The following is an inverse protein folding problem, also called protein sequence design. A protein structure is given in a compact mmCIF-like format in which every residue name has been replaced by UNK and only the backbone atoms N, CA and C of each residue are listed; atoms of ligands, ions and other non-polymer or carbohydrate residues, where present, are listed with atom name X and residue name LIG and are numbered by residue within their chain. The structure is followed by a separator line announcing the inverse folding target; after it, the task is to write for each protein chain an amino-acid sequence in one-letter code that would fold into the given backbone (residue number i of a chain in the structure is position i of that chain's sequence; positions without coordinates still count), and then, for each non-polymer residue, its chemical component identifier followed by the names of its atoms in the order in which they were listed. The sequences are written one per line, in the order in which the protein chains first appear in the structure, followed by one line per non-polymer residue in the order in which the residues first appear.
data_IF_226933971598
#
_entry.id   IF_226933971598
#
_cell.length_a   1.000
_cell.length_b   1.000
_cell.length_c   1.000
_cell.angle_alpha   90.00
_cell.angle_beta   90.00
_cell.angle_gamma   90.00
#
_symmetry.space_group_name_H-M   'P 1'
#
loop_
_entity.id
_entity.type
_entity.pdbx_description
1 polymer ?
#
# COMPACT_ATOMS: atom_id res chain seq x y z
N UNK A 1 -0.75 9.51 -15.91
CA UNK A 1 -0.91 8.20 -15.17
C UNK A 1 -0.24 7.97 -14.22
N UNK A 2 0.90 7.68 -14.69
CA UNK A 2 2.34 7.06 -14.34
C UNK A 2 3.19 7.87 -13.39
N UNK A 3 2.82 8.97 -13.36
CA UNK A 3 3.62 10.09 -12.49
C UNK A 3 3.76 9.98 -10.90
N UNK A 4 2.57 9.08 -10.70
CA UNK A 4 2.82 8.57 -8.86
C UNK A 4 3.07 7.31 -8.92
N UNK A 5 3.16 5.92 -10.17
CA UNK A 5 4.18 4.75 -10.00
C UNK A 5 5.35 5.06 -9.43
N UNK A 6 5.65 4.21 -8.14
CA UNK A 6 6.66 3.96 -7.89
C UNK A 6 7.88 2.99 -9.22
N UNK A 7 9.09 3.03 -9.52
CA UNK A 7 10.16 2.72 -9.96
C UNK A 7 9.53 1.01 -10.47
N UNK A 8 9.91 0.40 -9.40
CA UNK A 8 9.26 -1.10 -9.15
C UNK A 8 7.55 -0.91 -9.32
N UNK A 9 6.32 -0.82 -9.21
CA UNK A 9 5.06 -0.32 -10.08
C UNK A 9 5.42 -0.17 -11.54
N UNK A 10 6.32 0.41 -11.85
CA UNK A 10 6.39 0.80 -13.39
C UNK A 10 6.77 -0.24 -14.12
N UNK A 11 7.49 -0.98 -13.58
CA UNK A 11 8.49 -2.21 -13.69
C UNK A 11 7.06 -3.51 -13.79
N UNK A 12 6.69 -3.21 -13.13
CA UNK A 12 5.25 -4.16 -12.95
C UNK A 12 4.53 -4.07 -14.21
N UNK A 13 4.74 -2.93 -14.50
CA UNK A 13 3.55 -3.03 -16.27
C UNK A 13 4.46 -3.41 -17.47
N UNK A 14 5.66 -2.71 -17.16
CA UNK A 14 6.92 -3.32 -18.46
C UNK A 14 6.52 -5.35 -17.94
N UNK A 15 6.56 -5.67 -17.09
CA UNK A 15 6.51 -7.34 -16.97
C UNK A 15 5.59 -7.56 -17.04
N UNK A 16 3.93 -6.98 -16.83
CA UNK A 16 2.71 -7.35 -17.57
C UNK A 16 2.77 -7.40 -19.10
N UNK A 17 3.42 -6.62 -19.23
CA UNK A 17 3.39 -6.47 -21.29
C UNK A 17 4.16 -7.61 -21.58
N UNK A 18 5.21 -8.10 -20.91
CA UNK A 18 6.12 -9.63 -21.27
C UNK A 18 5.92 -10.41 -20.87
N UNK A 19 5.10 -10.70 -20.16
CA UNK A 19 4.01 -11.78 -19.62
C UNK A 19 3.29 -11.98 -21.03
N UNK A 20 2.20 -10.81 -21.53
CA UNK A 20 0.99 -10.73 -22.45
C UNK A 20 1.84 -11.45 -23.63
N UNK A 21 3.20 -11.20 -23.80
CA UNK A 21 3.55 -11.66 -25.46
C UNK A 21 4.23 -12.71 -24.85
N UNK A 22 4.78 -13.59 -23.93
CA UNK A 22 5.27 -15.15 -23.74
C UNK A 22 3.59 -15.71 -23.77
N UNK A 23 2.48 -15.58 -23.51
CA UNK A 23 1.58 -16.51 -23.76
C UNK A 23 0.77 -15.91 -25.22
N UNK A 24 1.21 -15.29 -26.18
CA UNK A 24 0.80 -14.89 -26.81
C UNK A 24 -0.81 -14.31 -26.85
N UNK A 25 -1.08 -13.19 -25.99
CA UNK A 25 -2.07 -12.73 -25.83
C UNK A 25 -1.82 -11.51 -26.05
N UNK A 26 -3.14 -10.82 -27.25
CA UNK A 26 -3.17 -9.81 -27.65
C UNK A 26 -3.79 -8.16 -27.28
N UNK A 27 -3.87 -8.51 -25.44
CA UNK A 27 -4.34 -7.76 -24.52
C UNK A 27 -3.33 -7.99 -23.34
N UNK A 28 -3.38 -7.06 -22.02
CA UNK A 28 -2.75 -6.72 -20.99
C UNK A 28 -4.28 -7.01 -20.10
N UNK A 29 -4.55 -8.25 -19.48
CA UNK A 29 -5.47 -8.33 -18.53
C UNK A 29 -5.43 -8.06 -17.11
N UNK A 30 -5.68 -8.33 -16.23
CA UNK A 30 -5.84 -8.82 -14.87
C UNK A 30 -4.66 -9.82 -14.47
N UNK A 31 -4.98 -10.56 -14.93
CA UNK A 31 -3.71 -12.22 -15.10
C UNK A 31 -2.22 -11.61 -15.47
N UNK A 32 -2.27 -10.90 -16.58
CA UNK A 32 -0.73 -10.09 -16.22
C UNK A 32 -0.38 -9.18 -15.75
N UNK A 33 -1.22 -8.61 -15.11
CA UNK A 33 -0.85 -7.55 -14.12
C UNK A 33 -0.62 -8.35 -12.72
N UNK A 34 -0.98 -9.61 -12.68
CA UNK A 34 -0.83 -10.27 -11.78
C UNK A 34 0.68 -11.29 -11.62
N UNK A 35 1.06 -11.46 -12.97
CA UNK A 35 2.10 -12.08 -13.22
C UNK A 35 3.29 -11.35 -13.22
N UNK A 36 3.18 -9.84 -13.71
CA UNK A 36 3.98 -9.08 -13.78
C UNK A 36 4.63 -8.23 -12.16
N UNK A 37 3.31 -8.32 -11.32
CA UNK A 37 3.51 -8.45 -10.12
C UNK A 37 4.85 -9.44 -8.76
N UNK A 38 4.11 -10.80 -9.38
CA UNK A 38 4.91 -11.58 -8.98
C UNK A 38 6.60 -11.58 -9.68
N UNK A 39 6.72 -11.38 -10.76
CA UNK A 39 7.96 -11.56 -11.75
C UNK A 39 8.57 -10.68 -11.56
N UNK A 40 8.13 -9.01 -10.76
CA UNK A 40 8.99 -8.36 -10.28
C UNK A 40 9.86 -8.41 -9.00
N UNK A 41 9.23 -9.26 -8.15
CA UNK A 41 9.51 -10.41 -7.01
C UNK A 41 10.44 -9.44 -5.61
N UNK A 42 10.64 -8.10 -6.01
CA UNK A 42 11.24 -7.80 -4.95
C UNK A 42 10.30 -6.81 -4.10
N UNK A 43 8.87 -6.30 -4.59
CA UNK A 43 7.82 -5.61 -3.84
C UNK A 43 6.97 -6.43 -3.06
N UNK A 44 6.67 -5.78 -2.19
CA UNK A 44 5.55 -5.45 -1.35
C UNK A 44 4.58 -6.90 -1.61
N UNK A 45 4.11 -6.46 -2.75
CA UNK A 45 3.36 -7.86 -3.30
C UNK A 45 3.38 -8.73 -3.62
N UNK A 46 4.48 -9.45 -4.26
CA UNK A 46 5.33 -10.21 -4.55
C UNK A 46 5.51 -11.24 -2.93
N UNK A 47 6.39 -10.74 -2.25
CA UNK A 47 6.56 -11.15 -0.93
C UNK A 47 5.11 -11.78 -0.05
N UNK A 48 4.56 -10.88 -0.30
CA UNK A 48 2.76 -11.15 0.22
C UNK A 48 2.08 -11.98 -0.20
N UNK A 49 2.65 -12.32 -1.29
CA UNK A 49 1.96 -13.41 -2.38
C UNK A 49 3.12 -14.88 -1.82
N UNK A 50 4.09 -14.70 -1.67
CA UNK A 50 4.95 -15.75 -1.42
C UNK A 50 4.55 -16.09 -0.06
N UNK A 51 4.58 -15.34 0.68
CA UNK A 51 4.48 -15.55 2.34
C UNK A 51 2.92 -16.60 2.61
N UNK A 52 2.30 -16.50 1.48
CA UNK A 52 0.99 -17.36 1.39
C UNK A 52 1.38 -18.57 0.64
N UNK A 53 2.36 -18.49 -0.12
CA UNK A 53 3.14 -20.08 -0.86
C UNK A 53 2.36 -19.36 -2.10
N UNK A 54 1.72 -18.35 -3.11
CA UNK A 54 1.74 -18.03 -4.24
C UNK A 54 2.64 -17.97 -4.79
N UNK A 55 3.41 -18.62 -5.93
CA UNK A 55 4.90 -18.40 -6.24
C UNK A 55 4.55 -18.38 -7.65
N UNK A 56 5.35 -17.37 -8.75
CA UNK A 56 5.36 -17.28 -10.19
C UNK A 56 5.26 -18.43 -11.17
N UNK A 57 5.75 -19.64 -10.95
CA UNK A 57 5.24 -20.77 -11.60
C UNK A 57 4.13 -21.45 -11.38
N UNK A 58 3.45 -21.39 -10.15
CA UNK A 58 2.31 -21.95 -10.06
C UNK A 58 1.11 -20.55 -10.31
N UNK A 59 1.30 -19.43 -10.95
CA UNK A 59 0.33 -18.84 -11.00
C UNK A 59 0.76 -18.59 -12.42
N UNK A 60 1.30 -19.14 -13.28
CA UNK A 60 1.73 -18.80 -14.69
C UNK A 60 0.70 -20.20 -15.15
N UNK A 61 0.87 -21.33 -14.57
CA UNK A 61 0.48 -22.90 -14.61
C UNK A 61 -1.20 -22.37 -15.17
N UNK A 62 -1.83 -21.61 -13.79
CA UNK A 62 -3.04 -21.69 -13.87
C UNK A 62 -3.50 -20.84 -14.53
N UNK A 63 -3.06 -19.46 -15.37
CA UNK A 63 -3.60 -18.51 -15.96
C UNK A 63 -3.63 -19.34 -17.56
N UNK A 64 -2.18 -20.37 -18.12
CA UNK A 64 -2.60 -20.95 -18.92
C UNK A 64 -4.07 -22.10 -18.61
N UNK A 65 -4.07 -22.64 -17.34
CA UNK A 65 -5.04 -23.57 -17.57
C UNK A 65 -6.56 -22.98 -17.56
N UNK A 66 -6.49 -21.46 -17.41
CA UNK A 66 -8.21 -21.29 -17.32
C UNK A 66 -7.72 -20.22 -18.69
N UNK A 67 -6.93 -19.74 -19.26
CA UNK A 67 -7.51 -18.53 -20.23
C UNK A 67 -6.35 -19.49 -21.74
N UNK A 68 -5.70 -20.44 -21.21
CA UNK A 68 -5.10 -20.81 -22.32
C UNK A 68 -4.06 -19.87 -23.16
N UNK A 69 -2.76 -20.52 -24.28
CA UNK A 69 -1.73 -19.85 -24.93
C UNK A 69 -2.80 -19.23 -26.05
N UNK A 70 -2.13 -17.84 -26.38
CA UNK A 70 -3.15 -17.65 -27.87
C UNK A 70 -2.17 -18.08 -28.79
N UNK A 71 -2.64 -18.12 -29.83
CA UNK A 71 -2.44 -18.55 -31.37
C UNK A 71 -1.24 -18.48 -32.10
N UNK A 72 -1.05 -16.80 -31.78
CA UNK A 72 -0.29 -16.25 -32.52
C UNK A 72 0.53 -14.89 -31.45
N UNK A 73 2.07 -14.85 -31.62
CA UNK A 73 2.36 -13.54 -30.96
C UNK A 73 1.54 -12.33 -31.39
N UNK A 74 1.25 -11.45 -30.58
CA UNK A 74 1.30 -9.96 -30.85
C UNK A 74 1.49 -8.91 -31.48
N UNK A 75 1.58 -8.32 -32.23
CA UNK A 75 2.38 -7.22 -32.97
C UNK A 75 1.69 -6.33 -32.65
N UNK A 76 3.02 -5.42 -32.61
CA UNK A 76 2.74 -4.01 -31.74
C UNK A 76 2.43 -3.87 -30.51
N UNK A 77 1.44 -2.53 -30.31
CA UNK A 77 0.91 -2.39 -28.92
C UNK A 77 -0.04 -3.33 -28.64
N UNK A 78 -0.24 -3.77 -27.17
CA UNK A 78 -0.96 -4.62 -26.29
C UNK A 78 -1.55 -3.58 -25.72
N UNK A 79 -3.10 -3.49 -25.87
CA UNK A 79 -3.77 -2.50 -25.12
C UNK A 79 -4.42 -3.21 -23.86
N UNK A 80 -4.07 -2.23 -23.09
CA UNK A 80 -4.78 -2.96 -21.50
C UNK A 80 -6.79 -2.93 -21.35
N UNK A 81 -7.20 -4.42 -20.87
CA UNK A 81 -7.93 -4.67 -20.99
C UNK A 81 -9.33 -3.49 -19.79
N UNK A 82 -10.36 -3.06 -20.33
CA UNK A 82 -10.78 -2.22 -19.49
C UNK A 82 -10.98 -2.73 -17.99
N UNK A 83 -10.73 -3.88 -17.55
CA UNK A 83 -10.43 -4.28 -15.81
C UNK A 83 -9.27 -4.22 -15.80
N UNK A 84 -8.37 -4.24 -16.26
CA UNK A 84 -7.07 -4.10 -16.10
C UNK A 84 -6.60 -2.60 -15.99
N UNK A 85 -7.60 -1.28 -16.58
CA UNK A 85 -7.38 0.10 -16.38
C UNK A 85 -8.15 0.18 -15.50
N UNK A 86 -9.11 -0.96 -14.61
CA UNK A 86 -9.58 0.08 -13.95
C UNK A 86 -9.08 -0.56 -11.92
N UNK A 87 -8.18 -1.21 -12.44
CA UNK A 87 -6.96 -2.12 -11.56
C UNK A 87 -6.05 -0.79 -11.18
N UNK A 88 -5.90 -0.76 -11.87
CA UNK A 88 -5.11 0.89 -12.14
C UNK A 88 -5.57 2.00 -11.16
N UNK A 89 -6.60 2.28 -11.88
CA UNK A 89 -7.42 3.19 -11.27
C UNK A 89 -8.16 3.04 -9.61
N UNK A 90 -7.99 1.87 -9.28
CA UNK A 90 -8.09 1.44 -8.00
C UNK A 90 -7.19 1.52 -7.39
N UNK A 91 -5.75 0.83 -8.12
CA UNK A 91 -4.27 1.46 -7.33
C UNK A 91 -4.29 2.87 -6.49
N UNK A 92 -4.65 3.90 -7.56
CA UNK A 92 -4.65 4.58 -6.66
C UNK A 92 -5.45 5.41 -5.54
N UNK A 93 -6.67 4.62 -5.42
CA UNK A 93 -7.51 4.65 -4.52
C UNK A 93 -7.27 4.08 -3.36
N UNK A 94 -6.54 2.72 -3.79
CA UNK A 94 -6.05 2.08 -2.04
C UNK A 94 -4.33 3.02 -1.78
N UNK A 95 -4.21 3.63 -2.44
CA UNK A 95 -2.47 4.39 -2.42
C UNK A 95 -3.52 5.25 -1.11
N UNK A 96 -4.30 6.36 -1.83
CA UNK A 96 -5.07 7.28 -1.10
C UNK A 96 -5.80 7.39 0.25
N UNK A 97 -6.25 5.32 0.13
CA UNK A 97 -7.17 5.14 1.69
C UNK A 97 -6.11 5.04 2.76
N UNK A 98 -4.64 4.76 2.40
CA UNK A 98 -3.40 4.25 3.26
C UNK A 98 -2.75 5.22 3.72
N UNK A 99 -2.76 6.48 2.90
CA UNK A 99 -2.51 7.89 3.03
C UNK A 99 -0.97 8.40 2.58
N UNK A 100 -0.76 7.39 1.05
CA UNK A 100 0.65 7.10 0.37
C UNK A 100 0.27 8.33 -0.82
N UNK A 101 0.90 8.94 -0.85
CA UNK A 101 1.00 9.66 -2.45
C UNK A 101 1.75 9.67 -3.42
N UNK A 102 2.27 7.99 -3.26
CA UNK A 102 2.89 7.50 -4.51
C UNK A 102 1.80 5.98 -4.68
N UNK A 103 2.14 5.03 -5.93
CA UNK A 103 1.65 4.05 -5.68
C UNK A 103 2.26 2.85 -6.06
N UNK A 104 2.57 2.16 -4.98
CA UNK A 104 3.90 0.81 -5.11
C UNK A 104 3.06 -0.56 -5.20
N UNK A 105 3.88 -1.32 -5.76
CA UNK A 105 2.92 -2.75 -5.70
C UNK A 105 2.18 -3.36 -5.00
N UNK A 106 2.40 -2.95 -3.87
CA UNK A 106 0.77 -3.04 -2.33
C UNK A 106 -0.06 -2.48 -3.23
N UNK A 107 -0.05 -1.66 -3.81
CA UNK A 107 -1.18 -0.58 -3.80
C UNK A 107 -1.77 -1.18 -5.24
N UNK A 108 -1.64 -1.80 -6.44
CA UNK A 108 -1.51 -2.77 -7.13
C UNK A 108 -2.25 -3.73 -6.88
N UNK A 109 -1.91 -4.55 -6.06
CA UNK A 109 -1.99 -6.15 -6.00
C UNK A 109 -3.57 -5.49 -4.76
N UNK A 110 -3.78 -4.40 -4.35
CA UNK A 110 -4.75 -4.70 -3.59
C UNK A 110 -5.84 -3.38 -4.48
N UNK A 111 -5.71 -3.12 -5.04
CA UNK A 111 -6.43 -2.47 -6.43
C UNK A 111 -6.90 -3.94 -7.21
N UNK A 112 -6.04 -4.89 -7.72
CA UNK A 112 -6.50 -5.78 -8.18
C UNK A 112 -7.53 -7.11 -7.23
N UNK A 113 -7.42 -7.12 -6.02
CA UNK A 113 -8.40 -7.65 -5.34
C UNK A 113 -9.58 -6.63 -4.83
N UNK A 114 -9.14 -5.46 -5.22
CA UNK A 114 -10.74 -4.95 -4.87
C UNK A 114 -11.66 -5.03 -6.51
N UNK A 115 -11.28 -5.12 -7.78
CA UNK A 115 -11.68 -4.94 -8.63
C UNK A 115 -12.16 -6.67 -8.48
N UNK A 116 -11.99 -7.86 -7.99
CA UNK A 116 -12.73 -8.66 -7.76
C UNK A 116 -13.23 -9.85 -8.71
N UNK A 117 -13.21 -9.89 -9.96
CA UNK A 117 -13.74 -10.11 -10.74
C UNK A 117 -13.01 -10.80 -11.81
N UNK A 118 -11.61 -10.25 -11.83
CA UNK A 118 -10.59 -10.21 -12.84
C UNK A 118 -10.51 -11.48 -12.34
N UNK A 119 -9.72 -11.96 -13.89
CA UNK A 119 -8.76 -13.68 -13.62
C UNK A 119 -8.07 -13.88 -12.79
N UNK A 120 -7.00 -12.74 -12.77
CA UNK A 120 -6.03 -12.56 -11.44
C UNK A 120 -6.97 -13.28 -10.03
N UNK A 121 -8.18 -12.53 -9.73
CA UNK A 121 -8.61 -12.92 -8.48
C UNK A 121 -8.85 -14.52 -8.40
N UNK A 122 -9.47 -14.98 -9.93
CA UNK A 122 -9.97 -16.47 -10.13
C UNK A 122 -8.92 -17.25 -9.63
N UNK A 123 -7.36 -16.96 -10.62
CA UNK A 123 -6.36 -17.51 -10.12
C UNK A 123 -5.63 -17.56 -8.71
N UNK A 124 -6.09 -16.83 -8.09
CA UNK A 124 -5.56 -16.57 -6.69
C UNK A 124 -6.14 -17.32 -5.78
N UNK A 125 -7.79 -17.26 -5.60
CA UNK A 125 -8.60 -18.69 -5.36
C UNK A 125 -8.74 -19.86 -5.51
N UNK A 126 -8.32 -20.33 -6.72
CA UNK A 126 -8.10 -21.47 -7.41
C UNK A 126 -6.73 -21.87 -6.84
N UNK A 127 -5.88 -20.94 -6.18
CA UNK A 127 -4.83 -21.60 -5.30
C UNK A 127 -4.72 -21.66 -3.91
N UNK A 128 -5.98 -21.00 -3.26
CA UNK A 128 -5.82 -20.96 -1.88
C UNK A 128 -5.78 -19.80 -0.91
N UNK A 129 -5.49 -18.75 -2.35
CA UNK A 129 -5.27 -17.06 -1.73
C UNK A 129 -7.30 -16.56 -1.58
N UNK A 130 -7.33 -16.83 -0.83
CA UNK A 130 -8.53 -15.52 -0.41
C UNK A 130 -8.30 -14.03 -0.53
N UNK A 131 -9.19 -13.49 -1.22
CA UNK A 131 -8.76 -11.75 -1.05
C UNK A 131 -8.85 -11.21 0.13
N UNK A 132 -9.45 -11.52 1.18
CA UNK A 132 -9.41 -10.70 2.11
C UNK A 132 -7.94 -11.75 2.64
N UNK A 133 -7.73 -12.56 2.90
CA UNK A 133 -6.38 -12.76 3.45
C UNK A 133 -4.99 -12.09 2.85
N UNK A 134 -5.22 -11.77 1.29
CA UNK A 134 -4.00 -11.31 0.70
C UNK A 134 -4.21 -9.78 1.28
N UNK A 135 -5.07 -9.59 1.57
CA UNK A 135 -5.42 -7.95 1.85
C UNK A 135 -4.58 -7.70 3.27
N UNK A 136 -5.28 -8.73 4.02
CA UNK A 136 -4.46 -8.71 5.80
C UNK A 136 -2.77 -8.59 5.46
N UNK A 137 -2.13 -9.38 4.92
CA UNK A 137 -1.09 -9.73 4.71
C UNK A 137 -0.08 -8.90 3.99
N UNK A 138 -0.66 -7.96 3.00
CA UNK A 138 -0.10 -6.56 2.10
C UNK A 138 -0.09 -5.88 3.73
N UNK A 139 -1.17 -5.34 4.12
CA UNK A 139 -1.76 -4.53 5.07
C UNK A 139 -0.26 -5.00 6.40
N UNK A 140 -0.57 -5.94 6.66
CA UNK A 140 0.55 -6.64 7.66
C UNK A 140 1.69 -6.12 7.54
N UNK A 141 2.50 -6.58 6.53
CA UNK A 141 3.91 -6.29 5.82
C UNK A 141 4.28 -4.94 5.73
N UNK A 142 3.13 -4.21 5.34
CA UNK A 142 3.55 -2.38 5.12
C UNK A 142 3.46 -1.50 6.86
N UNK A 143 2.54 -2.67 7.68
CA UNK A 143 2.71 -2.14 9.08
C UNK A 143 4.44 -2.50 9.99
N UNK A 144 4.97 -3.71 9.18
CA UNK A 144 5.93 -4.51 10.01
C UNK A 144 7.23 -3.55 9.10
N UNK A 145 7.56 -3.08 8.25
CA UNK A 145 8.26 -2.38 7.39
C UNK A 145 8.35 -1.20 8.26
N UNK A 146 7.16 -0.25 8.53
CA UNK A 146 7.07 0.99 9.78
C UNK A 146 7.45 0.63 10.42
N UNK A 147 8.00 -0.55 11.38
CA UNK A 147 8.82 -0.83 12.28
C UNK A 147 10.05 -1.02 12.84
N UNK A 148 10.34 -1.64 11.85
CA UNK A 148 12.12 -2.05 10.99
C UNK A 148 13.26 -1.50 11.67
N UNK A 149 13.19 0.20 12.14
CA UNK A 149 14.28 0.46 12.27
C UNK A 149 14.29 0.74 13.96
N UNK A 150 15.22 0.32 14.91
CA UNK A 150 15.48 0.70 16.59
C UNK A 150 14.43 -1.08 17.31
N UNK A 151 14.63 -2.29 17.05
CA UNK A 151 14.69 -2.64 18.53
C UNK A 151 16.11 -3.95 18.45
N UNK A 152 17.44 -3.31 18.96
CA UNK A 152 18.12 -3.91 19.51
C UNK A 152 18.48 -3.77 21.15
N UNK A 153 17.91 -4.65 21.59
CA UNK A 153 18.20 -4.59 23.21
C UNK A 153 16.81 -4.88 24.58
N UNK A 154 17.06 -5.94 25.00
CA UNK A 154 17.08 -6.33 26.35
C UNK A 154 15.45 -6.58 27.34
N UNK A 155 14.89 -7.90 26.87
CA UNK A 155 14.04 -9.07 28.11
C UNK A 155 13.56 -8.14 28.89
N UNK A 156 12.57 -8.57 29.41
CA UNK A 156 11.40 -9.51 30.37
C UNK A 156 10.49 -8.50 31.08
N UNK A 157 9.44 -9.46 30.68
CA UNK A 157 8.38 -9.68 31.90
C UNK A 157 7.66 -8.43 32.44
N UNK A 158 6.50 -8.37 31.83
CA UNK A 158 5.33 -8.38 33.55
C UNK A 158 3.87 -8.70 32.90
N UNK A 159 2.78 -9.44 33.26
CA UNK A 159 1.50 -9.32 33.16
C UNK A 159 0.89 -7.83 33.87
N UNK A 160 -0.06 -7.38 33.25
CA UNK A 160 -1.57 -7.43 33.54
C UNK A 160 -2.22 -5.92 32.50
N UNK A 161 -3.59 -6.24 32.92
CA UNK A 161 -4.08 -5.95 31.44
C UNK A 161 -4.52 -4.50 32.24
N UNK A 162 -4.88 -3.35 31.49
CA UNK A 162 -5.76 -2.16 31.41
C UNK A 162 -5.99 -1.56 30.00
N UNK A 163 -7.64 -1.25 29.71
CA UNK A 163 -7.77 -0.13 28.87
C UNK A 163 -7.26 -0.01 27.77
N UNK A 164 -8.23 -0.25 26.66
CA UNK A 164 -8.76 -0.17 25.31
C UNK A 164 -8.18 1.28 25.17
N UNK A 165 -7.87 1.91 24.52
CA UNK A 165 -7.19 2.99 23.82
C UNK A 165 -7.58 2.86 22.24
N UNK A 166 -7.95 3.52 21.59
CA UNK A 166 -8.22 3.44 20.59
C UNK A 166 -6.83 3.95 19.70
N UNK A 167 -6.73 2.86 18.17
CA UNK A 167 -5.51 3.60 17.60
C UNK A 167 -5.74 5.02 16.81
N UNK A 168 -5.16 5.80 16.96
CA UNK A 168 -4.71 7.07 17.29
C UNK A 168 -4.27 6.78 15.44
N UNK A 169 -5.01 7.50 14.58
CA UNK A 169 -5.52 7.35 12.65
C UNK A 169 -4.14 8.11 12.21
N UNK A 170 -2.62 8.41 12.36
CA UNK A 170 -2.15 9.28 12.37
C UNK A 170 -0.57 8.97 12.23
N UNK A 171 -0.08 7.70 11.74
CA UNK A 171 1.45 6.90 11.51
C UNK A 171 1.44 7.54 10.62
N UNK A 172 1.70 7.96 9.58
CA UNK A 172 1.95 8.84 9.06
C UNK A 172 2.59 10.13 9.26
N UNK A 173 1.55 10.66 9.80
CA UNK A 173 2.13 12.14 10.88
C UNK A 173 3.29 11.43 11.56
N UNK A 174 2.97 10.66 12.61
CA UNK A 174 4.32 10.69 13.28
C UNK A 174 6.02 9.73 12.86
N UNK A 175 5.65 9.44 11.64
CA UNK A 175 6.63 9.08 10.75
C UNK A 175 7.70 10.98 10.35
N UNK A 176 6.83 11.51 9.99
CA UNK A 176 7.30 12.88 9.43
C UNK A 176 7.36 14.10 10.62
N UNK A 177 6.30 13.78 11.29
CA UNK A 177 5.75 15.10 11.96
C UNK A 177 6.61 14.88 13.64
N UNK A 178 7.19 15.70 14.39
CA UNK A 178 7.22 15.65 15.70
C UNK A 178 5.84 16.02 16.50
N UNK A 179 5.51 14.85 17.55
CA UNK A 179 4.80 15.09 18.46
C UNK A 179 4.69 16.04 19.73
N UNK A 180 4.43 17.29 19.05
CA UNK A 180 4.67 18.53 20.26
C UNK A 180 3.86 18.49 21.74
N UNK A 181 2.76 18.15 21.36
CA UNK A 181 2.08 17.76 22.45
C UNK A 181 2.43 16.48 23.32
N UNK A 182 2.93 15.59 22.68
CA UNK A 182 3.87 14.52 23.65
C UNK A 182 5.25 14.98 24.04
N UNK A 183 5.88 15.71 23.44
CA UNK A 183 7.13 16.59 23.96
C UNK A 183 7.20 17.40 25.17
N UNK A 184 6.04 18.17 25.17
CA UNK A 184 5.50 18.97 25.95
C UNK A 184 5.62 18.36 27.65
N UNK A 185 4.31 17.15 27.18
CA UNK A 185 3.65 16.08 28.31
C UNK A 185 5.72 15.88 29.02
N UNK A 186 6.60 15.17 27.72
CA UNK A 186 8.22 14.85 28.80
C UNK A 186 8.50 15.79 28.95
N UNK A 187 8.42 17.10 29.26
CA UNK A 187 9.38 18.79 29.34
C UNK A 187 10.60 18.89 28.42
N UNK A 188 10.47 18.12 27.40
CA UNK A 188 11.58 18.39 26.09
C UNK A 188 11.21 19.37 25.22
N UNK A 189 10.75 20.55 25.65
CA UNK A 189 9.98 21.77 25.25
C UNK A 189 10.93 22.70 25.66
N UNK A 190 11.35 23.69 25.00
CA UNK A 190 12.02 24.77 25.27
C UNK A 190 10.95 25.73 26.50
N UNK A 191 11.06 26.54 27.14
CA UNK A 191 10.66 27.45 27.98
C UNK A 191 9.83 28.45 27.53
N UNK A 192 9.03 29.00 27.53
CA UNK A 192 8.48 30.41 26.35
C UNK A 192 8.39 31.20 27.82
N UNK A 193 8.83 32.35 27.53
CA UNK A 193 9.26 33.31 28.59
C UNK A 193 8.70 34.37 27.50
N UNK A 194 7.64 35.33 28.43
CA UNK A 194 7.58 36.42 27.39
C UNK A 194 5.85 36.33 26.77
N UNK A 195 5.49 35.49 26.44
CA UNK A 195 4.52 35.37 25.43
C UNK A 195 3.07 35.00 26.05
N UNK A 196 2.96 35.23 27.30
CA UNK A 196 1.04 35.37 27.97
C UNK A 196 -0.06 35.34 26.92
N UNK A 197 -0.03 36.47 26.46
CA UNK A 197 -0.89 37.13 25.26
C UNK A 197 -1.62 36.47 23.97
N UNK A 198 -0.17 35.85 23.60
CA UNK A 198 0.28 35.07 22.15
C UNK A 198 -0.36 33.75 22.26
N UNK A 199 -0.05 32.86 23.72
CA UNK A 199 -0.24 31.81 23.98
C UNK A 199 -1.76 31.56 24.21
N UNK A 200 -2.13 32.78 25.27
CA UNK A 200 -3.70 32.96 25.50
C UNK A 200 -4.66 33.17 24.22
N UNK A 201 -4.44 33.89 23.39
CA UNK A 201 -5.20 34.20 21.94
C UNK A 201 -5.26 33.25 21.00
N UNK A 202 -3.67 32.51 21.03
CA UNK A 202 -3.93 30.80 20.32
C UNK A 202 -4.96 29.94 20.77
N UNK A 203 -4.85 29.50 22.46
CA UNK A 203 -5.97 28.61 22.75
C UNK A 203 -7.03 29.44 22.37
N UNK A 204 -7.51 30.64 22.65
CA UNK A 204 -8.89 31.28 21.97
C UNK A 204 -9.46 30.78 21.39
N UNK A 205 -8.67 31.22 19.58
CA UNK A 205 -8.76 30.57 18.57
C UNK A 205 -8.59 28.91 18.22
N UNK A 206 -7.98 28.12 18.52
CA UNK A 206 -7.84 26.60 18.81
C UNK A 206 -9.28 26.31 19.39
N UNK A 207 -9.97 26.69 20.44
CA UNK A 207 -10.93 26.23 21.00
C UNK A 207 -12.07 26.48 20.44
N UNK A 208 -12.37 27.19 19.27
CA UNK A 208 -13.29 27.84 18.22
C UNK A 208 -14.25 26.43 17.84
N UNK A 209 -15.24 26.11 17.31
CA UNK A 209 -15.98 24.95 16.67
C UNK A 209 -15.69 25.08 14.82
N UNK A 210 -15.26 26.29 14.70
CA UNK A 210 -15.01 26.51 12.87
C UNK A 210 -13.90 27.89 13.37
N UNK A 211 -13.11 27.76 11.80
CA UNK A 211 -12.01 28.83 12.28
C UNK A 211 -11.02 28.62 13.00
N UNK A 212 -10.27 27.64 13.24
CA UNK A 212 -9.78 27.35 14.21
C UNK A 212 -7.79 26.95 13.94
N UNK A 213 -7.41 27.76 13.01
CA UNK A 213 -6.70 27.74 12.59
C UNK A 213 -5.57 28.78 12.53
N UNK A 214 -5.27 29.16 14.06
CA UNK A 214 -4.31 30.15 13.89
C UNK A 214 -2.59 30.54 13.38
N UNK A 215 -2.41 32.05 12.88
CA UNK A 215 -1.27 31.94 12.05
C UNK A 215 -0.20 32.83 13.10
N UNK A 216 1.15 32.26 12.73
CA UNK A 216 1.87 33.38 13.89
C UNK A 216 2.60 33.69 12.89
N UNK A 217 2.78 35.11 12.88
CA UNK A 217 3.71 36.21 11.97
C UNK A 217 4.71 36.80 12.69
N UNK A 218 5.76 36.40 12.74
CA UNK A 218 6.99 37.38 13.49
C UNK A 218 8.01 37.90 12.28
#
# INVERSE_FOLDING_TARGET
MFERFTDRARRVVVLAHEEAKMLNHHYIGTEHVLLGLLSEGEGVAAKALESLGIGLEAVRRQVEEVIGQGATPPEGHIPFTPRAKQVLGLSLREALQLGHDYIGTEHMLLGLIREGDGVAVQVLVKLGAEPNRVRRQVVQMLQGHQGGQERTGASAADDSPSSASAPSTSLVLDQFGRNLTQAAREGKLDPVIGREKEIERVMQVLSRRTKNNPVLIG
#
